data_IF_172619414284
#
_entry.id   IF_172619414284
#
_cell.length_a   1.000
_cell.length_b   1.000
_cell.length_c   1.000
_cell.angle_alpha   90.00
_cell.angle_beta   90.00
_cell.angle_gamma   90.00
#
_symmetry.space_group_name_H-M   'P 1'
#
loop_
_entity.id
_entity.type
_entity.pdbx_description
1 polymer ?
#
# COMPACT_ATOMS: atom_id res chain seq x y z
N UNK A 1 10.13 -1.33 -17.07
CA UNK A 1 10.91 -2.48 -16.76
C UNK A 1 9.55 -3.91 -16.44
N UNK A 2 9.07 -4.62 -17.48
CA UNK A 2 7.37 -4.85 -17.42
C UNK A 2 7.46 -6.11 -15.92
N UNK A 3 8.15 -6.47 -15.89
CA UNK A 3 7.84 -7.36 -14.52
C UNK A 3 7.57 -6.86 -13.29
N UNK A 4 8.04 -5.64 -12.46
CA UNK A 4 6.99 -5.01 -11.56
C UNK A 4 5.96 -4.60 -11.75
N UNK A 5 4.90 -4.74 -13.05
CA UNK A 5 4.03 -4.38 -13.38
C UNK A 5 2.76 -6.23 -13.21
N UNK A 6 3.88 -7.01 -13.32
CA UNK A 6 3.02 -8.12 -13.40
C UNK A 6 1.76 -8.29 -12.13
N UNK A 7 1.95 -8.26 -11.07
CA UNK A 7 0.90 -8.01 -10.04
C UNK A 7 -0.26 -7.17 -10.08
N UNK A 8 0.08 -5.87 -11.35
CA UNK A 8 -1.07 -5.71 -11.33
C UNK A 8 -2.11 -6.12 -12.34
N UNK A 9 -1.92 -7.54 -13.35
CA UNK A 9 -2.62 -8.41 -14.11
C UNK A 9 -2.97 -9.34 -13.35
N UNK A 10 -2.81 -9.28 -12.36
CA UNK A 10 -3.52 -10.86 -11.51
C UNK A 10 -4.16 -10.30 -10.66
N UNK A 11 -5.56 -11.01 -10.57
CA UNK A 11 -6.83 -11.01 -9.61
C UNK A 11 -6.17 -11.24 -8.26
N UNK A 12 -6.49 -10.34 -6.94
CA UNK A 12 -6.27 -10.57 -5.98
C UNK A 12 -6.41 -11.84 -5.22
N UNK A 13 -7.75 -12.48 -5.86
CA UNK A 13 -7.60 -13.90 -4.94
C UNK A 13 -7.05 -14.68 -5.49
N UNK A 14 -6.18 -15.18 -7.04
CA UNK A 14 -5.18 -15.66 -7.37
C UNK A 14 -3.90 -15.28 -6.69
N UNK A 15 -3.40 -14.16 -6.53
CA UNK A 15 -2.23 -13.76 -6.03
C UNK A 15 -2.13 -14.27 -4.76
N UNK A 16 -3.18 -14.18 -3.83
CA UNK A 16 -3.75 -15.17 -2.39
C UNK A 16 -3.56 -16.24 -2.41
N UNK A 17 -4.02 -16.37 -3.55
CA UNK A 17 -3.77 -18.07 -3.53
C UNK A 17 -2.29 -18.83 -3.75
N UNK A 18 -1.71 -18.10 -4.63
CA UNK A 18 -0.56 -18.43 -5.19
C UNK A 18 0.88 -17.75 -3.68
N UNK A 19 0.71 -17.13 -3.13
CA UNK A 19 1.16 -16.37 -2.03
C UNK A 19 1.15 -17.58 -1.32
N UNK A 20 -0.08 -17.98 -0.55
CA UNK A 20 -0.45 -19.17 0.17
C UNK A 20 0.89 -20.31 0.04
N UNK A 21 0.12 -20.70 -1.38
CA UNK A 21 1.08 -21.81 -1.58
C UNK A 21 2.60 -21.94 -1.72
N UNK A 22 3.33 -21.01 -1.87
CA UNK A 22 4.46 -20.13 -1.44
C UNK A 22 4.56 -20.41 -0.39
N UNK A 23 4.05 -19.54 0.84
CA UNK A 23 4.52 -19.38 1.89
C UNK A 23 4.01 -20.96 2.81
N UNK A 24 2.87 -22.18 2.49
CA UNK A 24 2.88 -23.45 2.64
C UNK A 24 4.03 -24.48 1.96
N UNK A 25 5.39 -23.78 1.65
CA UNK A 25 5.98 -24.47 0.72
C UNK A 25 7.41 -24.32 1.50
N UNK A 26 7.67 -22.79 1.99
CA UNK A 26 8.35 -22.18 2.81
C UNK A 26 8.05 -22.61 4.32
N UNK A 27 7.20 -22.44 5.21
CA UNK A 27 6.62 -22.89 5.87
C UNK A 27 6.74 -24.00 6.56
N UNK A 28 6.99 -25.38 5.35
CA UNK A 28 7.41 -26.65 6.05
C UNK A 28 8.86 -26.75 6.01
N UNK A 29 9.75 -26.01 5.10
CA UNK A 29 11.06 -25.92 5.14
C UNK A 29 12.17 -25.34 6.32
N UNK A 30 11.51 -24.03 6.67
CA UNK A 30 11.74 -23.05 7.81
C UNK A 30 10.95 -23.02 9.06
N UNK A 31 9.97 -24.05 9.10
CA UNK A 31 9.05 -24.60 10.39
C UNK A 31 8.64 -23.00 10.75
N UNK A 32 7.59 -22.11 9.97
CA UNK A 32 6.84 -21.42 10.29
C UNK A 32 5.81 -21.49 9.86
N UNK A 33 4.46 -20.90 10.44
CA UNK A 33 2.83 -20.74 10.09
C UNK A 33 2.45 -19.25 9.13
N UNK A 34 1.37 -19.28 8.76
CA UNK A 34 0.83 -18.24 7.84
C UNK A 34 0.34 -18.08 9.18
N UNK A 35 0.21 -16.12 8.91
CA UNK A 35 -0.01 -15.20 10.20
C UNK A 35 -0.11 -13.78 9.52
N UNK A 36 0.03 -13.07 10.63
CA UNK A 36 0.04 -11.80 9.83
C UNK A 36 1.28 -11.26 9.44
N UNK A 37 2.77 -12.05 9.41
CA UNK A 37 3.49 -11.52 8.47
C UNK A 37 3.33 -11.72 7.51
N UNK A 38 2.96 -13.06 7.22
CA UNK A 38 2.40 -13.44 5.63
C UNK A 38 1.64 -12.68 5.00
N UNK A 39 0.45 -12.05 5.52
CA UNK A 39 -0.17 -10.69 4.87
C UNK A 39 0.43 -9.73 4.94
N UNK A 40 1.03 -9.23 5.74
CA UNK A 40 2.26 -8.04 5.79
C UNK A 40 2.83 -7.83 4.51
N UNK A 41 3.48 -9.14 4.30
CA UNK A 41 4.42 -9.60 2.88
C UNK A 41 3.20 -9.47 1.89
N UNK A 42 2.74 -10.20 1.99
CA UNK A 42 1.32 -10.25 0.68
C UNK A 42 0.67 -8.71 0.26
N UNK A 43 0.62 -8.22 1.19
CA UNK A 43 0.22 -6.88 1.15
C UNK A 43 1.23 -5.59 0.82
N UNK A 44 2.91 -6.24 1.00
CA UNK A 44 3.93 -5.34 0.44
C UNK A 44 3.68 -5.49 -1.39
N UNK A 45 3.94 -7.05 -0.81
CA UNK A 45 4.19 -7.20 -2.81
C UNK A 45 2.47 -6.66 -3.77
N UNK A 46 1.95 -6.99 -3.83
CA UNK A 46 0.70 -6.39 -3.85
C UNK A 46 0.54 -5.02 -4.09
N UNK A 47 0.75 -3.96 -3.53
CA UNK A 47 0.86 -2.38 -3.08
C UNK A 47 1.79 -1.62 -3.73
N UNK A 48 3.08 -2.31 -3.57
CA UNK A 48 4.56 -1.52 -4.68
C UNK A 48 4.54 -1.29 -5.85
N UNK A 49 3.27 -1.96 -6.61
CA UNK A 49 3.73 -2.32 -8.00
C UNK A 49 2.92 -0.78 -8.25
N UNK A 50 1.41 -0.22 -7.78
CA UNK A 50 1.10 1.00 -7.21
C UNK A 50 1.72 2.05 -7.49
N UNK A 51 2.08 1.75 -5.51
CA UNK A 51 2.90 2.74 -5.58
C UNK A 51 3.96 3.73 -6.40
N UNK A 52 4.81 2.65 -6.88
CA UNK A 52 5.67 2.91 -8.01
C UNK A 52 5.07 3.85 -8.81
N UNK A 53 3.86 2.86 -9.34
CA UNK A 53 3.41 3.88 -10.59
C UNK A 53 3.20 5.02 -10.48
N UNK A 54 2.64 5.95 -8.88
CA UNK A 54 1.93 7.34 -8.38
C UNK A 54 3.32 7.58 -8.08
N UNK A 55 4.74 7.42 -7.77
CA UNK A 55 5.83 8.01 -7.88
C UNK A 55 6.71 8.31 -8.30
N UNK A 56 6.11 7.32 -9.36
CA UNK A 56 7.02 7.62 -10.81
C UNK A 56 6.72 8.49 -11.88
N UNK A 57 5.30 8.69 -11.65
CA UNK A 57 4.70 10.18 -12.55
C UNK A 57 5.01 11.24 -11.78
N UNK A 58 5.34 11.34 -10.36
CA UNK A 58 6.06 12.65 -9.76
C UNK A 58 7.74 12.70 -10.25
N UNK A 59 8.14 11.67 -10.71
CA UNK A 59 9.48 11.64 -10.67
C UNK A 59 9.70 12.13 -12.61
N UNK A 60 8.64 11.65 -13.36
CA UNK A 60 8.79 11.97 -14.80
C UNK A 60 8.51 13.46 -14.97
N UNK A 61 7.75 13.92 -14.00
CA UNK A 61 7.13 15.33 -13.76
C UNK A 61 8.32 16.61 -13.10
N UNK A 62 9.41 15.96 -13.04
CA UNK A 62 10.76 16.32 -12.07
C UNK A 62 11.34 17.20 -13.32
N UNK A 63 11.63 18.17 -12.90
CA UNK A 63 12.83 18.85 -13.83
C UNK A 63 14.20 18.92 -13.23
N UNK A 64 14.91 17.83 -14.30
CA UNK A 64 16.36 17.68 -13.68
C UNK A 64 17.43 18.93 -13.70
N UNK A 65 16.78 19.79 -13.96
CA UNK A 65 18.34 21.57 -14.26
C UNK A 65 17.79 22.11 -13.10
N UNK A 66 16.76 21.48 -11.92
CA UNK A 66 16.85 22.39 -10.75
C UNK A 66 17.71 21.46 -9.52
N UNK A 67 18.32 20.15 -10.08
CA UNK A 67 19.39 20.00 -9.57
C UNK A 67 20.83 20.57 -9.80
N UNK A 68 20.74 20.42 -11.05
CA UNK A 68 22.14 21.28 -11.74
C UNK A 68 22.41 22.48 -11.13
N UNK A 69 21.47 23.49 -11.27
CA UNK A 69 21.53 24.68 -10.52
C UNK A 69 21.76 24.61 -9.44
N UNK A 70 21.59 23.56 -8.54
CA UNK A 70 21.82 23.59 -6.79
C UNK A 70 23.27 23.13 -7.18
N UNK A 71 24.17 22.58 -7.91
CA UNK A 71 25.01 22.01 -7.91
C UNK A 71 26.08 23.34 -8.62
N UNK A 72 25.69 23.77 -9.19
CA UNK A 72 26.05 24.88 -9.92
C UNK A 72 26.33 26.30 -8.85
N UNK A 73 25.83 26.07 -7.72
CA UNK A 73 25.53 26.80 -6.69
C UNK A 73 26.82 26.24 -5.29
N UNK A 74 27.28 25.43 -5.86
CA UNK A 74 28.08 24.38 -4.65
C UNK A 74 27.54 23.47 -3.56
N UNK A 75 26.23 22.81 -4.08
CA UNK A 75 25.56 21.96 -2.87
C UNK A 75 26.30 20.60 -3.54
N UNK A 76 26.54 19.78 -2.51
CA UNK A 76 27.03 18.29 -2.65
C UNK A 76 26.22 17.41 -3.03
N UNK A 77 25.55 16.32 -3.13
CA UNK A 77 25.02 15.33 -4.03
C UNK A 77 23.82 15.23 -2.96
N UNK A 78 24.35 14.84 -1.79
CA UNK A 78 23.41 14.88 -0.25
C UNK A 78 22.46 16.47 0.12
N UNK A 79 23.15 17.34 -0.42
CA UNK A 79 22.53 18.56 -0.37
C UNK A 79 21.18 18.97 -1.33
N UNK A 80 21.57 18.39 -2.51
CA UNK A 80 20.50 17.99 -3.46
C UNK A 80 19.81 17.32 -3.28
N UNK A 81 20.15 16.28 -2.97
CA UNK A 81 18.74 15.28 -2.58
C UNK A 81 17.92 15.77 -1.74
N UNK A 82 18.56 16.34 -0.49
CA UNK A 82 18.05 16.37 0.76
C UNK A 82 16.93 17.56 0.69
N UNK A 83 17.66 18.72 0.00
CA UNK A 83 17.01 20.17 0.07
C UNK A 83 16.18 20.45 -1.81
N UNK A 84 16.62 19.52 -2.40
CA UNK A 84 16.01 19.85 -4.02
C UNK A 84 14.64 18.56 -3.88
N UNK A 85 15.81 17.36 -4.40
CA UNK A 85 14.77 16.30 -4.86
C UNK A 85 13.85 15.80 -4.03
N UNK A 86 14.38 15.02 -2.59
CA UNK A 86 12.97 14.97 -1.71
C UNK A 86 11.76 15.89 -1.81
N UNK A 87 12.36 17.29 -1.62
CA UNK A 87 11.00 17.76 -1.08
C UNK A 87 10.23 18.05 -2.06
N UNK A 88 10.35 18.10 -3.42
CA UNK A 88 9.59 18.33 -4.70
C UNK A 88 9.47 16.87 -4.95
N UNK A 89 9.52 15.60 -4.48
CA UNK A 89 9.29 14.83 -4.73
C UNK A 89 7.89 13.92 -3.52
N UNK A 90 7.90 14.78 -2.69
CA UNK A 90 7.27 14.22 -1.28
C UNK A 90 5.78 14.50 -1.50
N UNK A 91 5.07 15.62 -1.91
CA UNK A 91 3.72 15.59 -2.80
C UNK A 91 3.45 14.12 -2.99
N UNK A 92 4.51 13.38 -4.13
CA UNK A 92 4.11 12.02 -4.93
C UNK A 92 4.32 10.80 -4.02
N UNK A 93 4.82 10.68 -3.07
CA UNK A 93 5.43 10.22 -1.83
C UNK A 93 4.29 9.61 -1.03
N UNK A 94 3.82 11.05 -0.76
CA UNK A 94 2.77 11.36 0.14
C UNK A 94 1.51 10.58 -0.26
N UNK A 95 1.41 10.89 -1.78
CA UNK A 95 -0.12 10.49 -1.82
C UNK A 95 0.55 8.80 -2.61
N UNK A 96 1.27 8.44 -2.66
CA UNK A 96 1.67 7.07 -2.93
C UNK A 96 1.51 6.19 -1.70
N UNK A 97 1.76 6.45 -0.22
CA UNK A 97 1.09 6.41 0.67
C UNK A 97 -0.01 5.88 1.35
N UNK A 98 -0.91 7.41 0.91
CA UNK A 98 -2.07 7.25 1.31
C UNK A 98 -2.93 6.54 0.41
N UNK A 99 -2.65 5.98 -0.91
CA UNK A 99 -3.34 5.49 -1.33
C UNK A 99 -3.18 3.72 -1.17
N UNK A 100 -1.29 3.39 -0.95
CA UNK A 100 -1.17 2.23 -0.26
C UNK A 100 -1.88 1.79 0.48
N UNK A 101 -2.07 3.10 1.72
CA UNK A 101 -3.04 2.54 3.15
C UNK A 101 -4.14 2.42 2.44
N UNK A 102 -4.76 3.14 1.85
CA UNK A 102 -6.48 2.77 1.35
C UNK A 102 -6.23 1.08 0.82
N UNK A 103 -5.46 0.97 -0.09
CA UNK A 103 -5.20 0.06 -0.86
C UNK A 103 -4.89 -1.50 0.05
N UNK A 104 -4.38 -1.48 1.13
CA UNK A 104 -4.09 -2.23 2.38
C UNK A 104 -5.38 -2.69 3.02
N UNK A 105 -5.89 -1.33 3.63
CA UNK A 105 -7.09 -1.29 4.55
C UNK A 105 -8.36 -1.91 4.31
N UNK A 106 -8.62 -1.90 3.00
CA UNK A 106 -9.60 -2.58 2.01
C UNK A 106 -9.80 -3.85 1.62
N UNK A 107 -8.33 -4.50 1.93
CA UNK A 107 -7.60 -5.64 1.30
C UNK A 107 -8.10 -6.80 2.22
N UNK A 108 -9.60 -7.71 1.49
CA UNK A 108 -9.48 -8.68 2.25
C UNK A 108 -9.18 -10.01 1.83
N UNK A 109 -9.04 -10.14 0.45
CA UNK A 109 -8.74 -11.11 -0.26
C UNK A 109 -7.41 -11.68 0.43
N UNK A 110 -6.59 -10.71 0.05
CA UNK A 110 -5.06 -11.06 0.61
C UNK A 110 -5.22 -11.80 2.24
N UNK A 111 -5.62 -10.85 2.98
CA UNK A 111 -5.60 -10.96 4.25
C UNK A 111 -6.21 -12.39 4.40
N UNK A 112 -7.48 -12.57 4.05
CA UNK A 112 -8.31 -13.82 4.51
C UNK A 112 -7.61 -14.97 3.99
N UNK A 113 -6.63 -15.15 2.90
CA UNK A 113 -5.74 -15.79 2.44
C UNK A 113 -4.41 -16.26 3.33
N UNK A 114 -3.50 -15.18 3.78
CA UNK A 114 -2.86 -15.56 4.33
C UNK A 114 -2.42 -15.27 5.79
N UNK A 115 -3.47 -14.42 6.48
CA UNK A 115 -3.53 -14.13 7.59
C UNK A 115 -3.36 -15.67 8.93
N UNK A 116 -3.84 -16.77 7.78
CA UNK A 116 -3.64 -18.12 9.04
C UNK A 116 -5.15 -17.65 9.76
N UNK A 117 -4.77 -18.27 11.50
CA UNK A 117 -5.59 -18.12 12.05
C UNK A 117 -5.78 -17.11 13.28
N UNK A 118 -5.12 -15.92 12.44
CA UNK A 118 -5.29 -14.18 13.11
C UNK A 118 -6.20 -14.19 12.60
N UNK A 119 -7.26 -13.39 13.45
CA UNK A 119 -8.43 -12.53 12.71
C UNK A 119 -8.36 -11.14 13.09
N UNK A 120 -8.62 -10.77 11.63
CA UNK A 120 -8.03 -9.33 11.47
C UNK A 120 -9.49 -8.56 11.31
N UNK A 121 -9.87 -7.69 11.54
CA UNK A 121 -10.92 -7.10 11.44
C UNK A 121 -11.81 -6.73 10.01
N UNK A 122 -11.58 -7.12 9.27
CA UNK A 122 -12.24 -7.44 7.79
C UNK A 122 -12.84 -8.76 7.95
N UNK A 123 -11.96 -10.14 8.15
CA UNK A 123 -12.42 -11.23 8.35
C UNK A 123 -12.91 -11.39 9.25
N UNK A 124 -13.32 -10.68 10.65
CA UNK A 124 -13.94 -10.79 11.15
C UNK A 124 -15.23 -10.65 11.17
N UNK A 125 -15.47 -9.50 10.62
CA UNK A 125 -16.90 -8.99 9.92
C UNK A 125 -17.41 -9.33 8.67
N UNK A 126 -16.97 -10.50 7.95
CA UNK A 126 -17.06 -11.42 7.37
C UNK A 126 -17.64 -12.39 7.25
N UNK A 127 -16.83 -13.09 8.43
CA UNK A 127 -17.41 -14.71 9.05
C UNK A 127 -18.38 -14.15 10.06
N UNK A 128 -18.77 -13.24 10.37
CA UNK A 128 -19.83 -13.32 11.14
C UNK A 128 -21.46 -12.29 10.52
N UNK A 129 -20.67 -12.11 9.24
CA UNK A 129 -21.52 -12.03 8.24
C UNK A 129 -22.62 -13.45 7.86
N UNK A 130 -21.52 -14.15 7.26
CA UNK A 130 -21.92 -15.14 7.12
C UNK A 130 -22.29 -16.71 8.17
N UNK A 131 -22.27 -16.31 9.73
CA UNK A 131 -22.34 -17.32 10.47
C UNK A 131 -23.66 -16.57 11.68
N UNK A 132 -24.39 -15.39 10.63
CA UNK A 132 -25.51 -15.05 11.45
C UNK A 132 -25.62 -13.37 11.00
N UNK A 133 -26.62 -12.53 10.90
CA UNK A 133 -26.94 -11.70 10.73
C UNK A 133 -26.75 -10.49 11.94
N UNK A 134 -26.30 -9.96 12.44
CA UNK A 134 -26.22 -9.20 14.07
C UNK A 134 -25.86 -7.63 13.40
N UNK A 135 -26.47 -6.57 14.36
CA UNK A 135 -26.59 -5.27 14.03
C UNK A 135 -25.05 -4.74 14.46
N UNK A 136 -24.28 -5.09 15.02
CA UNK A 136 -22.88 -5.22 15.46
C UNK A 136 -22.06 -5.20 13.76
N UNK A 137 -22.24 -5.93 12.88
CA UNK A 137 -21.04 -5.97 11.82
C UNK A 137 -21.27 -4.88 10.89
N UNK A 138 -22.77 -4.68 10.53
CA UNK A 138 -22.74 -3.11 9.83
C UNK A 138 -22.46 -1.84 10.44
N UNK A 139 -22.52 -2.08 11.68
CA UNK A 139 -21.94 -0.42 12.75
C UNK A 139 -20.48 -0.52 12.35
N UNK A 140 -19.58 -1.75 12.95
CA UNK A 140 -18.51 -1.81 12.73
C UNK A 140 -18.26 -1.99 11.53
N UNK A 141 -18.61 -1.84 10.25
CA UNK A 141 -18.13 -1.52 8.76
C UNK A 141 -18.15 -0.44 8.73
N UNK A 142 -18.92 0.73 9.41
CA UNK A 142 -19.31 2.05 9.25
C UNK A 142 -17.85 3.00 10.17
N UNK A 143 -17.87 2.06 10.98
CA UNK A 143 -16.78 2.95 11.95
C UNK A 143 -14.92 2.67 11.21
N UNK A 144 -15.16 1.57 10.60
CA UNK A 144 -14.00 1.64 9.44
C UNK A 144 -13.95 2.57 9.02
N UNK A 145 -14.74 2.43 7.81
CA UNK A 145 -15.05 3.37 7.06
C UNK A 145 -14.60 4.68 6.76
N UNK A 146 -14.95 5.18 8.32
CA UNK A 146 -14.13 6.78 8.32
C UNK A 146 -13.17 7.18 8.26
N UNK A 147 -11.97 6.61 8.57
CA UNK A 147 -10.70 6.34 8.55
C UNK A 147 -10.24 6.99 7.32
N UNK A 148 -10.56 5.97 6.13
CA UNK A 148 -10.56 6.28 5.05
C UNK A 148 -10.94 7.34 4.23
N UNK A 149 -12.32 7.59 4.18
CA UNK A 149 -12.67 9.01 4.01
C UNK A 149 -12.31 10.34 4.70
N UNK A 150 -11.64 10.02 6.30
CA UNK A 150 -10.87 11.64 6.02
C UNK A 150 -9.30 11.10 5.79
N UNK A 151 -8.95 10.38 5.39
CA UNK A 151 -7.72 10.34 4.72
C UNK A 151 -7.91 10.82 3.15
N UNK A 152 -8.83 10.55 2.67
CA UNK A 152 -9.40 10.89 1.00
C UNK A 152 -9.80 12.77 1.37
N UNK A 153 -10.38 12.90 2.32
CA UNK A 153 -10.76 14.48 2.64
C UNK A 153 -9.47 15.20 2.53
N UNK A 154 -8.44 14.85 3.45
CA UNK A 154 -7.13 15.23 4.24
C UNK A 154 -6.01 15.57 2.55
N UNK A 155 -5.96 14.62 2.19
CA UNK A 155 -5.03 14.19 1.06
C UNK A 155 -5.99 15.27 -0.27
N UNK A 156 -6.90 15.59 -0.75
CA UNK A 156 -7.95 16.63 -1.52
C UNK A 156 -7.41 17.73 -0.79
N UNK A 157 -7.42 18.20 0.58
CA UNK A 157 -7.30 19.58 1.26
C UNK A 157 -5.48 19.79 0.52
N UNK A 158 -4.78 18.72 0.86
CA UNK A 158 -3.38 18.82 0.86
C UNK A 158 -3.18 19.39 -0.48
N UNK A 159 -3.46 18.71 -1.49
CA UNK A 159 -3.60 19.25 -3.06
C UNK A 159 -3.34 20.50 -3.44
N UNK A 160 -4.75 20.97 -2.99
CA UNK A 160 -5.58 22.07 -2.88
C UNK A 160 -4.84 23.55 -2.45
N UNK A 161 -3.96 22.70 -1.60
CA UNK A 161 -3.19 24.02 -1.27
C UNK A 161 -1.50 24.08 -1.50
N UNK A 162 -1.65 22.63 -3.05
CA UNK A 162 0.10 23.00 -2.94
C UNK A 162 -0.02 23.41 -4.91
N UNK A 163 -1.22 23.60 -5.34
CA UNK A 163 -1.70 23.97 -6.36
C UNK A 163 -1.92 25.71 -6.58
#
# INVERSE_FOLDING_TARGET
>A
TGLSAAPLAFPQLLLGIVLLLWFSVLGRAFNFNTGLVTAIIGHVVYITPFALVIVAVQVFNFDATLEDAARDCGATTFEVYRYVTLPLLWPGIFSAGIFAFLLSWGNFYLTYSLAGSTRTLPTFVFSGIATGSSPLYPAIATVVFIPGILLVILADRMRRKAA
#
